data_IF_474608259570
#
_entry.id   IF_474608259570
#
_cell.length_a   1.000
_cell.length_b   1.000
_cell.length_c   1.000
_cell.angle_alpha   90.00
_cell.angle_beta   90.00
_cell.angle_gamma   90.00
#
_symmetry.space_group_name_H-M   'P 1'
#
loop_
_entity.id
_entity.type
_entity.pdbx_description
1 polymer ?
#
# COMPACT_ATOMS: atom_id res chain seq x y z
N UNK A 1 16.53 22.54 1.87
CA UNK A 1 15.18 22.31 2.22
C UNK A 1 14.02 22.82 1.56
N UNK A 2 13.32 22.66 0.29
CA UNK A 2 11.92 23.31 -0.20
C UNK A 2 11.50 23.47 0.86
N UNK A 3 10.57 24.76 0.68
CA UNK A 3 9.38 25.07 1.91
C UNK A 3 8.53 24.07 1.43
N UNK A 4 7.81 23.40 0.86
CA UNK A 4 6.95 22.41 0.06
C UNK A 4 7.57 21.51 0.97
N UNK A 5 8.64 20.80 1.37
CA UNK A 5 8.67 19.90 2.73
C UNK A 5 8.43 19.80 3.58
N UNK A 6 8.67 21.34 4.12
CA UNK A 6 9.02 21.75 5.71
C UNK A 6 6.78 22.16 5.89
N UNK A 7 6.01 22.31 4.78
CA UNK A 7 4.78 22.51 4.66
C UNK A 7 4.21 20.92 5.08
N UNK A 8 4.90 20.32 4.06
CA UNK A 8 4.29 18.77 4.63
C UNK A 8 4.74 18.17 5.59
N UNK A 9 5.73 18.79 6.08
CA UNK A 9 5.99 17.87 7.42
C UNK A 9 5.30 18.57 9.15
N UNK A 10 4.98 20.06 8.55
CA UNK A 10 4.36 20.36 9.24
C UNK A 10 2.82 20.09 9.96
N UNK A 11 2.10 19.81 8.17
CA UNK A 11 1.09 19.01 8.24
C UNK A 11 0.38 17.66 8.86
N UNK A 12 1.84 17.01 8.46
CA UNK A 12 2.36 15.76 9.12
C UNK A 12 2.37 15.30 10.51
N UNK A 13 3.21 16.70 10.93
CA UNK A 13 3.03 16.83 12.90
C UNK A 13 1.87 17.27 13.31
N UNK A 14 1.04 18.00 12.90
CA UNK A 14 -0.51 17.97 13.50
C UNK A 14 -1.35 17.24 13.23
N UNK A 15 -1.16 16.27 12.28
CA UNK A 15 -1.92 15.24 12.16
C UNK A 15 -1.55 14.47 12.97
N UNK A 16 -0.35 13.87 13.47
CA UNK A 16 0.44 13.30 14.75
C UNK A 16 -0.44 13.38 16.10
N UNK A 17 -0.09 14.89 16.19
CA UNK A 17 -0.80 15.40 17.57
C UNK A 17 -2.32 15.67 17.90
N UNK A 18 -3.17 15.14 16.67
CA UNK A 18 -4.48 15.69 17.25
C UNK A 18 -4.99 14.03 17.14
N UNK A 19 -3.92 12.97 16.72
CA UNK A 19 -4.33 11.69 16.97
C UNK A 19 -4.86 10.95 15.55
N UNK A 20 -5.53 11.92 14.75
CA UNK A 20 -6.01 11.78 13.52
C UNK A 20 -5.38 11.00 12.43
N UNK A 21 -3.81 10.88 12.76
CA UNK A 21 -3.24 9.75 11.93
C UNK A 21 -3.21 8.29 12.26
N UNK A 22 -3.30 8.37 13.38
CA UNK A 22 -3.82 6.99 14.11
C UNK A 22 -5.24 6.27 13.82
N UNK A 23 -6.04 7.38 13.61
CA UNK A 23 -7.71 6.93 13.14
C UNK A 23 -8.29 6.60 11.86
N UNK A 24 -6.79 7.53 10.67
CA UNK A 24 -7.01 7.15 9.26
C UNK A 24 -6.25 6.19 9.09
N UNK A 25 -5.76 5.71 9.64
CA UNK A 25 -4.96 4.70 9.42
C UNK A 25 -5.41 3.05 10.16
N UNK A 26 -6.06 3.15 10.72
CA UNK A 26 -7.22 2.33 11.19
C UNK A 26 -8.83 2.05 10.40
N UNK A 27 -9.02 3.55 9.78
CA UNK A 27 -10.37 3.11 9.16
C UNK A 27 -9.93 2.52 7.70
N UNK A 28 -8.09 3.15 7.24
CA UNK A 28 -8.17 2.24 6.21
C UNK A 28 -7.76 0.77 5.97
N UNK A 29 -7.43 0.63 7.46
CA UNK A 29 -7.44 -0.76 7.73
C UNK A 29 -8.54 -1.55 7.59
N UNK A 30 -9.55 -1.14 7.79
CA UNK A 30 -10.86 -1.33 8.39
C UNK A 30 -11.49 -1.60 6.47
N UNK A 31 -11.10 -0.99 5.64
CA UNK A 31 -11.51 -0.42 4.71
C UNK A 31 -10.90 -1.69 3.69
N UNK A 32 -9.83 -1.87 4.06
CA UNK A 32 -9.09 -2.83 3.46
C UNK A 32 -9.34 -4.36 3.71
N UNK A 33 -9.28 -4.72 5.20
CA UNK A 33 -9.86 -5.77 5.24
C UNK A 33 -11.65 -6.34 4.76
N UNK A 34 -12.30 -5.02 4.86
CA UNK A 34 -13.89 -5.04 4.06
C UNK A 34 -14.15 -5.46 2.89
N UNK A 35 -12.89 -5.16 2.33
CA UNK A 35 -12.59 -5.07 0.51
C UNK A 35 -12.06 -6.21 0.36
N UNK A 36 -12.31 -6.88 1.45
CA UNK A 36 -10.79 -8.74 1.18
C UNK A 36 -9.81 -8.39 0.41
N UNK A 37 -8.86 -7.13 0.66
CA UNK A 37 -8.10 -6.93 -0.24
C UNK A 37 -6.55 -7.29 0.77
N UNK A 38 -6.87 -7.79 1.99
CA UNK A 38 -6.32 -8.35 3.14
C UNK A 38 -5.84 -10.00 2.85
N UNK A 39 -7.51 -10.84 2.54
CA UNK A 39 -7.29 -12.14 2.43
C UNK A 39 -6.71 -12.29 0.51
N UNK A 40 -6.98 -11.04 -0.43
CA UNK A 40 -6.71 -11.64 -1.43
C UNK A 40 -4.78 -11.45 -1.63
N UNK A 41 -3.78 -10.41 -0.43
CA UNK A 41 -2.69 -10.44 -0.40
C UNK A 41 -2.09 -11.53 0.33
N UNK A 42 -2.81 -11.89 1.50
CA UNK A 42 -2.31 -13.32 2.31
C UNK A 42 -2.63 -14.39 1.29
N UNK A 43 -3.53 -14.97 0.59
CA UNK A 43 -3.17 -15.96 -0.66
C UNK A 43 -2.23 -15.85 -1.40
N UNK A 44 -1.85 -14.80 -2.01
CA UNK A 44 -0.74 -14.68 -3.25
C UNK A 44 0.46 -14.47 -1.95
N UNK A 45 0.56 -14.11 -1.07
CA UNK A 45 1.95 -14.83 0.00
C UNK A 45 1.96 -16.15 -0.58
N UNK A 46 0.97 -16.76 0.30
CA UNK A 46 1.07 -18.56 0.19
C UNK A 46 1.32 -18.96 -1.36
N UNK A 47 1.09 -18.14 -2.17
CA UNK A 47 1.44 -18.90 -3.74
C UNK A 47 3.01 -18.69 -4.08
N UNK A 48 3.13 -17.85 -3.39
CA UNK A 48 4.76 -17.30 -3.89
C UNK A 48 5.30 -18.25 -2.84
N UNK A 49 5.12 -18.66 -1.65
CA UNK A 49 5.56 -19.75 -0.88
C UNK A 49 5.91 -20.94 -1.19
N UNK A 50 4.52 -21.36 -2.05
CA UNK A 50 4.51 -22.97 -2.77
C UNK A 50 5.10 -22.73 -3.80
N UNK A 51 5.17 -21.82 -4.59
CA UNK A 51 6.01 -21.89 -5.95
C UNK A 51 8.06 -22.06 -5.62
N UNK A 52 8.20 -20.93 -5.00
CA UNK A 52 9.53 -20.94 -4.56
C UNK A 52 9.97 -21.71 -3.46
N UNK A 53 9.28 -22.87 -2.78
CA UNK A 53 9.46 -23.56 -1.60
C UNK A 53 9.87 -22.88 -0.23
N UNK A 54 9.54 -23.49 1.19
CA UNK A 54 9.44 -22.26 2.36
C UNK A 54 11.28 -22.20 2.50
N UNK A 55 12.09 -22.95 2.18
CA UNK A 55 13.68 -23.19 2.40
C UNK A 55 14.45 -22.35 1.70
N UNK A 56 13.47 -22.00 0.35
CA UNK A 56 14.45 -20.17 -0.43
C UNK A 56 13.90 -19.19 -0.13
N UNK A 57 12.92 -18.98 0.63
CA UNK A 57 11.84 -17.63 1.23
C UNK A 57 12.39 -16.31 2.48
N UNK A 58 12.73 -15.95 2.19
CA UNK A 58 12.96 -14.77 3.65
C UNK A 58 11.60 -14.41 3.76
N UNK A 59 11.63 -13.52 4.68
CA UNK A 59 10.69 -12.94 4.75
C UNK A 59 10.72 -11.38 4.17
N UNK A 60 12.01 -10.99 4.00
CA UNK A 60 12.01 -9.90 3.02
C UNK A 60 11.86 -10.36 1.36
N UNK A 61 12.58 -11.06 1.08
CA UNK A 61 11.98 -11.56 -0.29
C UNK A 61 10.76 -11.99 -0.39
N UNK A 62 9.75 -12.09 0.40
CA UNK A 62 8.51 -12.44 0.15
C UNK A 62 8.27 -10.89 0.20
N UNK A 63 8.49 -9.78 1.61
CA UNK A 63 7.87 -8.54 1.24
C UNK A 63 7.99 -7.38 -0.32
N UNK A 64 9.16 -8.08 -0.66
CA UNK A 64 9.67 -7.12 -1.74
C UNK A 64 8.83 -7.51 -3.04
N UNK A 65 8.90 -9.05 -2.93
CA UNK A 65 8.11 -9.67 -4.11
C UNK A 65 6.18 -9.19 -4.27
N UNK A 66 5.65 -9.36 -3.04
CA UNK A 66 4.17 -8.61 -2.70
C UNK A 66 3.70 -7.12 -2.59
N UNK A 67 5.17 -6.98 -2.11
CA UNK A 67 4.65 -5.29 -2.24
C UNK A 67 3.97 -4.38 -3.31
N UNK A 68 4.58 -4.76 -4.58
CA UNK A 68 4.13 -4.39 -5.59
C UNK A 68 2.51 -4.46 -5.79
N UNK A 69 2.11 -5.50 -5.69
CA UNK A 69 0.77 -6.21 -5.88
C UNK A 69 0.00 -5.78 -4.86
N UNK A 70 0.65 -5.54 -3.99
CA UNK A 70 -0.24 -5.26 -2.52
C UNK A 70 -0.88 -3.50 -3.18
N UNK A 71 0.48 -2.99 -3.29
CA UNK A 71 0.04 -1.11 -3.89
C UNK A 71 -0.77 -1.29 -5.31
N UNK A 72 -0.89 -2.18 -5.82
CA UNK A 72 -1.76 -1.98 -7.25
C UNK A 72 -2.84 -2.31 -6.87
N UNK A 73 -3.31 -3.23 -6.17
CA UNK A 73 -4.48 -3.51 -5.59
C UNK A 73 -5.45 -2.75 -4.75
N UNK A 74 -4.68 -2.64 -4.20
CA UNK A 74 -4.91 -1.39 -3.20
C UNK A 74 -5.85 -0.32 -4.16
N UNK A 75 -5.02 0.17 -4.79
CA UNK A 75 -5.66 1.57 -5.65
C UNK A 75 -7.12 1.17 -6.54
N UNK A 76 -6.90 -0.02 -6.86
CA UNK A 76 -8.20 -0.60 -7.51
C UNK A 76 -9.60 -0.05 -6.52
N UNK A 77 -9.42 -1.09 -5.57
CA UNK A 77 -10.33 -0.83 -4.78
C UNK A 77 -10.82 0.61 -4.28
N UNK A 78 -10.63 1.53 -4.05
CA UNK A 78 -10.47 2.62 -3.56
C UNK A 78 -11.24 3.80 -4.61
N UNK A 79 -11.54 3.36 -6.12
CA UNK A 79 -11.81 4.04 -7.21
C UNK A 79 -13.67 3.88 -7.24
N UNK A 80 -13.93 3.56 -6.57
CA UNK A 80 -15.57 2.94 -7.02
C UNK A 80 -16.16 3.92 -6.92
N UNK A 81 -15.94 4.88 -7.79
CA UNK A 81 -16.68 5.99 -8.86
C UNK A 81 -17.61 5.22 -9.89
N UNK A 82 -19.04 5.09 -10.29
CA UNK A 82 -18.99 4.38 -11.79
C UNK A 82 -18.99 5.69 -12.34
N UNK A 83 -18.33 5.27 -13.46
CA UNK A 83 -18.37 6.38 -14.58
C UNK A 83 -17.36 6.02 -16.03
N UNK A 84 -17.79 5.58 -16.40
CA UNK A 84 -17.28 5.69 -18.03
C UNK A 84 -16.02 5.32 -18.38
N UNK A 85 -15.81 4.34 -19.09
CA UNK A 85 -14.46 4.42 -20.07
C UNK A 85 -14.15 5.44 -21.20
N UNK A 86 -13.20 6.28 -21.10
CA UNK A 86 -12.56 7.12 -21.96
C UNK A 86 -11.30 6.61 -22.31
N UNK A 87 -11.26 6.26 -23.26
CA UNK A 87 -9.79 5.93 -24.31
C UNK A 87 -9.16 6.84 -24.43
N UNK A 88 -8.11 7.71 -23.60
CA UNK A 88 -7.02 8.07 -24.35
C UNK A 88 -5.45 7.77 -24.06
N UNK A 89 -4.84 7.07 -24.91
CA UNK A 89 -3.35 7.03 -25.16
C UNK A 89 -2.53 7.93 -25.24
N UNK A 90 -1.67 8.83 -23.92
CA UNK A 90 -0.89 9.15 -23.94
C UNK A 90 -0.01 8.72 -23.19
N UNK A 91 1.49 8.79 -23.99
CA UNK A 91 2.78 7.64 -23.19
C UNK A 91 3.46 8.46 -22.20
N UNK A 92 4.65 7.79 -21.26
CA UNK A 92 4.83 8.25 -19.97
C UNK A 92 5.49 9.71 -19.44
N UNK A 93 5.26 10.21 -18.35
CA UNK A 93 6.25 11.37 -17.74
C UNK A 93 6.38 10.87 -16.08
N UNK A 94 7.18 10.20 -15.93
CA UNK A 94 7.64 10.57 -14.56
C UNK A 94 7.08 9.54 -13.34
N UNK A 95 7.55 8.92 -13.37
CA UNK A 95 7.41 8.14 -11.90
C UNK A 95 8.27 8.76 -11.01
N UNK A 96 7.83 9.72 -10.58
CA UNK A 96 8.83 10.62 -8.90
C UNK A 96 8.22 8.85 -7.89
N UNK A 97 9.31 8.33 -7.83
CA UNK A 97 9.25 7.74 -6.12
C UNK A 97 9.04 8.19 -4.98
N UNK A 98 7.58 9.14 -4.75
CA UNK A 98 7.34 9.26 -3.04
C UNK A 98 7.14 7.46 -3.03
N UNK A 99 8.28 7.01 -2.16
CA UNK A 99 7.98 5.69 -1.75
C UNK A 99 7.25 5.99 -0.28
N UNK A 100 5.73 5.50 -0.48
CA UNK A 100 5.07 5.12 1.15
C UNK A 100 6.09 4.48 2.02
N UNK A 101 6.02 4.76 3.17
CA UNK A 101 6.87 3.91 3.72
C UNK A 101 6.63 3.02 4.11
N UNK A 102 7.33 1.94 3.51
CA UNK A 102 7.87 0.33 3.77
C UNK A 102 7.05 -0.40 5.13
N UNK A 103 6.78 0.26 6.11
CA UNK A 103 6.69 -0.13 7.37
C UNK A 103 4.70 -0.49 7.69
N UNK A 104 3.87 -0.20 6.26
CA UNK A 104 2.64 -0.20 6.29
C UNK A 104 2.55 -2.06 5.56
N UNK A 105 3.25 -2.46 4.76
CA UNK A 105 3.24 -3.71 4.18
C UNK A 105 4.17 -4.78 5.59
N UNK A 106 5.41 -4.30 6.16
CA UNK A 106 5.71 -4.90 7.19
C UNK A 106 4.66 -5.19 8.09
N UNK A 107 3.69 -4.29 8.61
CA UNK A 107 2.96 -4.51 9.63
C UNK A 107 1.68 -5.54 9.38
N UNK A 108 1.39 -5.63 8.02
CA UNK A 108 0.24 -6.37 7.81
C UNK A 108 0.37 -8.00 7.60
N UNK A 109 1.87 -8.18 7.03
CA UNK A 109 2.25 -9.39 6.68
C UNK A 109 2.89 -9.89 7.53
N UNK A 110 3.67 -9.18 8.46
CA UNK A 110 4.46 -10.13 9.81
C UNK A 110 3.85 -10.23 11.38
N UNK A 111 2.39 -9.64 11.31
CA UNK A 111 1.41 -9.57 12.60
C UNK A 111 0.32 -10.38 12.59
N UNK A 112 0.41 -11.54 11.51
CA UNK A 112 -0.40 -12.80 11.87
C UNK A 112 0.82 -13.76 12.76
#
# INVERSE_FOLDING_TARGET
MSKDYQLKASINQKLIEMGERERLKELLRAKLVESGWKDQLKAHCKDVVREKGLEHVTVEDLVTEVTPKGRGTARQQQGVGKGQKSSCTHAPKQCLTNKPPDHIAKYYILKT
#
